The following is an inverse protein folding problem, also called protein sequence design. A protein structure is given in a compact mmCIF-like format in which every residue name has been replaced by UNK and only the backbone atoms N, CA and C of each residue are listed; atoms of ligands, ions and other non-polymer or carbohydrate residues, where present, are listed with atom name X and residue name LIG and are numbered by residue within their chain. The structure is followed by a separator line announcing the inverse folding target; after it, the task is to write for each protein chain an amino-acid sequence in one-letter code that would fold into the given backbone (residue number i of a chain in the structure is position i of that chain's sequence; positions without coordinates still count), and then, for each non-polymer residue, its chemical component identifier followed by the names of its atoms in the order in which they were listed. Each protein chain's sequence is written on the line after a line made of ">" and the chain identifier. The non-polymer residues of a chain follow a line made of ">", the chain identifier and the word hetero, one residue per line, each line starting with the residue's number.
data_IF_248111240810
#
_entry.id   IF_248111240810
#
_cell.length_a   1.000
_cell.length_b   1.000
_cell.length_c   1.000
_cell.angle_alpha   90.00
_cell.angle_beta   90.00
_cell.angle_gamma   90.00
#
_symmetry.space_group_name_H-M   'P 1'
#
loop_
_entity.id
_entity.type
_entity.pdbx_description
1 polymer ?
#
# COMPACT_ATOMS: atom_id res chain seq x y z
N UNK A 1 8.97 -20.38 -27.47
CA UNK A 1 9.39 -20.27 -26.29
C UNK A 1 8.84 -18.94 -26.54
N UNK A 2 8.88 -17.88 -27.23
CA UNK A 2 8.59 -16.58 -27.35
C UNK A 2 7.38 -16.03 -27.61
N UNK A 3 6.22 -17.25 -28.31
CA UNK A 3 5.33 -17.27 -28.51
C UNK A 3 3.75 -17.54 -27.47
N UNK A 4 4.47 -17.71 -26.58
CA UNK A 4 2.97 -17.98 -25.35
C UNK A 4 3.22 -16.75 -24.42
N UNK A 5 4.46 -16.07 -24.24
CA UNK A 5 4.22 -14.80 -23.81
C UNK A 5 3.38 -13.65 -24.60
N UNK A 6 3.60 -13.44 -25.69
CA UNK A 6 3.23 -12.48 -26.65
C UNK A 6 1.92 -12.51 -26.67
N UNK A 7 1.19 -14.01 -26.62
CA UNK A 7 -0.24 -14.45 -26.55
C UNK A 7 -0.99 -14.30 -25.38
N UNK A 8 -0.01 -14.54 -23.99
CA UNK A 8 -0.54 -13.94 -22.84
C UNK A 8 -1.12 -12.24 -22.50
N UNK A 9 0.03 -11.52 -22.96
CA UNK A 9 0.39 -10.19 -23.28
C UNK A 9 -1.02 -9.74 -24.00
N UNK A 10 -1.15 -10.36 -25.25
CA UNK A 10 -2.45 -9.49 -26.19
C UNK A 10 -3.68 -10.10 -25.26
N UNK A 11 -3.72 -11.34 -24.67
CA UNK A 11 -5.32 -11.55 -23.53
C UNK A 11 -5.11 -10.80 -22.94
N UNK A 12 -4.20 -9.97 -21.99
CA UNK A 12 -4.30 -8.92 -21.08
C UNK A 12 -5.00 -7.48 -21.58
N UNK A 13 -4.51 -7.20 -22.64
CA UNK A 13 -4.54 -6.58 -23.48
C UNK A 13 -6.21 -6.19 -23.97
N UNK A 14 -6.57 -6.98 -24.95
CA UNK A 14 -8.10 -7.67 -24.69
C UNK A 14 -8.69 -7.75 -23.59
N UNK A 15 -8.36 -8.17 -23.07
CA UNK A 15 -9.00 -8.10 -21.01
C UNK A 15 -8.95 -6.42 -21.02
N UNK A 16 -7.74 -5.68 -21.14
CA UNK A 16 -7.68 -3.87 -21.15
C UNK A 16 -8.66 -3.21 -21.78
N UNK A 17 -8.67 -3.54 -23.24
CA UNK A 17 -9.64 -3.22 -23.79
C UNK A 17 -10.98 -2.86 -23.55
N UNK A 18 -11.80 -4.32 -23.11
CA UNK A 18 -12.93 -4.13 -22.01
C UNK A 18 -13.09 -3.41 -20.72
N UNK A 19 -12.27 -3.29 -20.30
CA UNK A 19 -12.20 -1.80 -19.24
C UNK A 19 -11.98 -0.74 -19.47
N UNK A 20 -11.34 -0.62 -20.46
CA UNK A 20 -11.17 0.91 -21.19
C UNK A 20 -12.52 1.70 -21.70
N UNK A 21 -13.45 1.42 -21.85
CA UNK A 21 -15.14 1.56 -22.20
C UNK A 21 -15.73 2.30 -20.70
N UNK A 22 -15.51 3.26 -21.25
CA UNK A 22 -16.48 4.35 -19.81
C UNK A 22 -17.93 3.57 -18.79
N UNK A 23 -17.56 2.51 -17.97
CA UNK A 23 -18.30 2.26 -17.33
C UNK A 23 -18.38 2.92 -15.93
N UNK A 24 -19.58 3.68 -15.58
CA UNK A 24 -19.72 4.06 -14.47
C UNK A 24 -19.36 2.82 -13.57
N UNK A 25 -18.25 2.96 -12.87
CA UNK A 25 -17.92 2.41 -11.49
C UNK A 25 -18.22 3.13 -10.34
N UNK A 26 -19.84 3.99 -10.79
CA UNK A 26 -20.51 4.50 -9.64
C UNK A 26 -20.88 3.73 -8.17
N UNK A 27 -19.66 3.00 -7.46
CA UNK A 27 -20.36 2.31 -6.87
C UNK A 27 -18.92 1.53 -5.93
N UNK A 28 -18.11 0.63 -6.67
CA UNK A 28 -17.15 -0.09 -5.58
C UNK A 28 -15.98 0.70 -5.11
N UNK A 29 -15.88 0.45 -3.72
CA UNK A 29 -14.87 0.97 -2.93
C UNK A 29 -13.12 0.60 -3.71
N UNK A 30 -12.05 1.75 -3.50
CA UNK A 30 -11.21 1.39 -4.04
C UNK A 30 -10.89 -0.11 -3.11
N UNK A 31 -9.73 -0.75 -3.98
CA UNK A 31 -9.12 -1.81 -3.54
C UNK A 31 -7.45 -1.08 -2.74
N UNK A 32 -7.89 -1.75 -2.07
CA UNK A 32 -6.61 -0.97 -0.24
C UNK A 32 -5.82 -1.47 -0.03
N UNK A 33 -4.35 -1.16 -0.34
CA UNK A 33 -3.22 -2.10 0.08
C UNK A 33 -2.80 -1.61 0.62
N UNK A 34 -1.67 -2.02 1.62
CA UNK A 34 -1.23 -1.75 2.12
C UNK A 34 0.21 -2.35 2.16
N UNK A 35 1.29 -0.96 2.23
CA UNK A 35 2.77 -2.25 2.05
C UNK A 35 3.92 -1.30 3.32
N UNK A 36 3.80 -3.00 3.85
CA UNK A 36 4.23 -3.09 5.30
C UNK A 36 6.14 -3.86 5.81
N UNK A 37 6.52 -3.49 6.74
CA UNK A 37 7.96 -4.35 6.96
C UNK A 37 7.85 -4.27 8.54
N UNK A 38 8.96 -5.53 8.82
CA UNK A 38 9.01 -5.45 10.22
C UNK A 38 10.31 -4.95 10.76
N UNK A 39 10.87 -5.08 9.64
CA UNK A 39 12.28 -3.83 9.65
C UNK A 39 12.65 -2.78 8.42
N UNK A 40 13.17 -1.92 9.31
CA UNK A 40 13.44 -0.22 8.14
C UNK A 40 14.51 -0.40 7.17
N UNK A 41 14.44 0.02 6.11
CA UNK A 41 15.23 -0.01 5.22
C UNK A 41 15.70 -1.38 4.30
N UNK A 42 14.37 -2.03 4.49
CA UNK A 42 14.26 -3.20 3.52
C UNK A 42 13.57 -2.69 2.25
N UNK A 43 13.15 -1.39 2.03
CA UNK A 43 12.71 -0.91 0.88
C UNK A 43 11.30 -0.49 0.48
N UNK A 44 10.60 -0.84 1.78
CA UNK A 44 9.40 -0.58 1.77
C UNK A 44 8.21 0.85 0.95
N UNK A 45 8.86 1.52 0.96
CA UNK A 45 8.16 3.29 0.89
C UNK A 45 8.81 3.21 -0.51
N UNK A 46 9.97 2.64 -1.25
CA UNK A 46 10.50 2.64 -2.36
C UNK A 46 9.78 1.48 -3.27
N UNK A 47 8.97 0.29 -2.81
CA UNK A 47 8.16 -0.50 -3.31
C UNK A 47 6.70 0.27 -3.31
N UNK A 48 6.18 0.70 -2.37
CA UNK A 48 4.66 1.50 -2.48
C UNK A 48 4.65 2.32 -3.52
N UNK A 49 5.80 3.43 -3.89
CA UNK A 49 6.07 4.39 -4.65
C UNK A 49 5.73 4.04 -6.00
N UNK A 50 6.95 2.92 -6.15
CA UNK A 50 7.10 2.09 -7.63
C UNK A 50 5.45 1.34 -8.06
N UNK A 51 4.75 0.76 -7.16
CA UNK A 51 3.85 -0.06 -7.36
C UNK A 51 2.84 1.01 -7.80
N UNK A 52 2.50 2.08 -6.78
CA UNK A 52 1.41 2.83 -7.67
C UNK A 52 2.02 3.70 -8.81
N UNK A 53 3.11 4.03 -9.31
CA UNK A 53 3.50 4.25 -10.60
C UNK A 53 3.07 3.28 -11.58
N UNK A 54 3.43 2.15 -11.31
CA UNK A 54 3.17 1.27 -12.55
C UNK A 54 1.15 0.62 -12.49
N UNK A 55 0.58 1.20 -11.48
CA UNK A 55 -0.56 0.88 -11.47
C UNK A 55 -1.30 2.37 -11.99
N UNK A 56 -0.61 3.47 -12.63
CA UNK A 56 -0.78 4.65 -13.13
C UNK A 56 0.02 4.36 -14.46
N UNK A 57 0.72 4.02 -14.64
CA UNK A 57 1.05 3.19 -16.04
C UNK A 57 -0.26 2.25 -16.52
N UNK A 58 -0.89 1.35 -16.00
CA UNK A 58 -1.92 0.73 -16.46
C UNK A 58 -3.25 1.34 -16.69
N UNK A 59 -3.25 2.90 -16.51
CA UNK A 59 -4.24 3.57 -15.95
C UNK A 59 -5.37 3.53 -15.02
N UNK A 60 -4.54 3.02 -14.32
CA UNK A 60 -5.43 3.12 -13.00
C UNK A 60 -5.56 4.27 -12.05
N UNK A 61 -6.13 4.70 -11.91
CA UNK A 61 -6.53 5.78 -10.83
C UNK A 61 -6.52 5.56 -9.40
N UNK A 62 -4.38 5.32 -8.98
CA UNK A 62 -3.98 5.10 -8.19
C UNK A 62 -3.94 6.43 -7.23
N UNK A 63 -3.84 6.39 -5.71
CA UNK A 63 -3.29 7.58 -5.16
C UNK A 63 -2.70 6.71 -3.72
N UNK A 64 -1.24 6.85 -3.21
CA UNK A 64 -0.50 6.65 -2.85
C UNK A 64 -0.42 7.46 -1.15
N UNK A 65 -0.72 7.07 -0.16
CA UNK A 65 -0.76 7.99 0.84
C UNK A 65 0.59 7.55 1.73
N UNK A 66 1.44 8.52 2.00
CA UNK A 66 3.11 8.36 3.07
C UNK A 66 2.11 8.31 4.48
N UNK A 67 1.55 7.47 4.87
CA UNK A 67 1.14 6.50 6.35
C UNK A 67 2.60 6.52 6.86
N UNK A 68 3.62 6.31 6.93
CA UNK A 68 4.96 5.81 7.50
C UNK A 68 4.95 6.39 8.83
N UNK A 69 5.40 5.81 9.72
CA UNK A 69 5.65 5.93 11.10
C UNK A 69 7.09 6.52 11.20
N UNK A 70 7.18 7.57 10.51
CA UNK A 70 8.75 8.50 10.40
C UNK A 70 8.40 9.85 10.04
N UNK A 71 9.63 10.11 9.55
CA UNK A 71 9.77 11.17 8.10
C UNK A 71 9.20 10.60 7.09
N UNK A 72 7.77 11.36 6.47
CA UNK A 72 7.66 10.90 4.89
C UNK A 72 8.76 11.45 4.01
N UNK A 73 9.05 10.42 3.01
CA UNK A 73 10.02 10.90 2.02
C UNK A 73 9.57 10.46 0.97
N UNK A 74 8.05 10.00 0.45
CA UNK A 74 8.05 9.65 -1.03
C UNK A 74 7.65 10.85 -1.74
N UNK A 75 7.26 11.90 -1.28
CA UNK A 75 7.01 13.14 -2.05
C UNK A 75 8.95 13.71 -2.68
N UNK A 76 9.49 13.51 -1.80
CA UNK A 76 11.39 13.69 -2.27
C UNK A 76 11.65 12.60 -3.02
N UNK A 77 11.44 11.92 -2.87
CA UNK A 77 11.65 9.85 -3.50
C UNK A 77 10.89 10.15 -5.28
N UNK A 78 9.84 11.10 -5.06
CA UNK A 78 9.17 11.43 -6.19
C UNK A 78 9.82 13.00 -7.37
N UNK A 79 10.66 13.84 -6.46
CA UNK A 79 11.24 14.70 -7.00
C UNK A 79 10.20 16.09 -6.59
N UNK A 80 9.16 15.47 -6.28
CA UNK A 80 8.27 16.40 -5.59
C UNK A 80 8.37 17.50 -4.34
N UNK A 81 8.08 18.52 -4.04
CA UNK A 81 8.12 19.33 -2.99
C UNK A 81 7.07 19.68 -2.31
N UNK A 82 6.35 18.92 -1.23
CA UNK A 82 5.07 18.78 -0.67
C UNK A 82 5.47 19.96 0.16
N UNK A 83 5.11 21.47 0.44
CA UNK A 83 4.62 21.86 1.60
C UNK A 83 4.11 21.83 2.75
N UNK A 84 2.79 20.92 2.20
CA UNK A 84 1.97 20.20 3.43
C UNK A 84 1.75 19.18 3.36
N UNK A 85 1.83 18.65 4.31
CA UNK A 85 1.54 17.04 4.37
C UNK A 85 0.31 16.46 5.29
N UNK A 86 0.12 14.98 5.58
CA UNK A 86 -0.66 15.00 5.87
C UNK A 86 -1.17 15.01 7.65
N UNK A 87 0.21 15.59 8.57
CA UNK A 87 -0.36 16.30 10.02
C UNK A 87 -1.02 17.32 9.84
N UNK A 88 -0.79 18.42 8.36
CA UNK A 88 -1.74 19.80 8.58
C UNK A 88 -3.18 19.16 8.40
N UNK A 89 -3.31 18.41 7.40
CA UNK A 89 -4.88 17.74 7.78
C UNK A 89 -5.33 17.20 8.59
N UNK A 90 -4.65 16.37 9.90
CA UNK A 90 -5.20 16.13 10.89
C UNK A 90 -5.43 16.91 12.39
N UNK A 91 -4.23 18.08 11.55
CA UNK A 91 -4.18 19.00 12.60
C UNK A 91 -5.63 19.78 12.41
N UNK A 92 -6.19 20.02 11.29
CA UNK A 92 -7.18 20.41 10.78
C UNK A 92 -6.79 21.98 10.02
N UNK A 93 -5.76 22.20 9.74
CA UNK A 93 -5.09 23.10 9.34
C UNK A 93 -4.92 23.48 7.54
N UNK A 94 -5.05 22.13 6.97
CA UNK A 94 -5.25 22.33 5.51
C UNK A 94 -6.57 21.02 5.30
N UNK A 95 -7.14 21.33 4.10
CA UNK A 95 -7.90 20.11 3.78
C UNK A 95 -6.96 19.11 2.96
N UNK A 96 -7.43 17.73 2.42
CA UNK A 96 -6.69 16.95 1.85
C UNK A 96 -6.23 17.30 0.32
N UNK A 97 -7.35 17.98 -0.03
CA UNK A 97 -6.98 18.39 -1.82
C UNK A 97 -5.72 19.52 -2.06
N UNK A 98 -5.45 20.38 -0.48
CA UNK A 98 -4.71 21.21 -0.30
C UNK A 98 -3.00 20.72 -0.57
N UNK A 99 -2.73 19.34 0.25
CA UNK A 99 -1.75 18.70 0.61
C UNK A 99 -1.68 17.45 -0.75
N UNK A 100 -2.46 17.14 -1.17
CA UNK A 100 -2.45 16.20 -2.68
C UNK A 100 -1.55 16.70 -3.60
N UNK A 101 -0.41 16.41 -4.02
CA UNK A 101 0.32 16.01 -4.97
C UNK A 101 -0.14 15.27 -6.35
N UNK A 102 0.12 15.94 -7.35
CA UNK A 102 -0.44 14.80 -8.64
C UNK A 102 1.58 14.34 -8.93
N UNK A 103 1.60 13.12 -8.79
CA UNK A 103 2.43 12.29 -9.02
C UNK A 103 2.93 11.69 -10.58
N UNK A 104 4.19 10.90 -10.58
CA UNK A 104 4.51 10.21 -12.01
C UNK A 104 3.38 9.28 -12.60
N UNK A 105 3.24 9.54 -13.35
CA UNK A 105 1.99 8.44 -14.10
C UNK A 105 0.92 8.70 -14.02
N UNK A 106 0.69 10.24 -13.46
CA UNK A 106 -0.61 10.56 -13.29
C UNK A 106 -1.63 9.76 -11.84
N UNK A 107 -0.50 9.26 -10.83
CA UNK A 107 -1.09 8.87 -9.54
C UNK A 107 -0.73 9.95 -8.77
N UNK A 108 -1.99 10.09 -7.37
CA UNK A 108 -1.81 11.07 -6.38
C UNK A 108 -1.40 10.77 -5.20
N UNK A 109 -0.68 11.63 -4.77
CA UNK A 109 0.71 11.56 -3.56
C UNK A 109 0.17 11.76 -2.45
N UNK A 110 -0.35 11.78 -0.97
CA UNK A 110 -0.15 12.23 -0.15
C UNK A 110 1.32 12.34 0.62
N UNK A 111 1.29 13.03 0.55
CA UNK A 111 2.93 13.40 1.63
C UNK A 111 2.24 13.28 3.29
N UNK A 112 2.86 12.28 3.78
CA UNK A 112 3.24 11.87 5.17
C UNK A 112 4.19 12.89 5.82
N UNK A 113 3.70 12.95 7.11
CA UNK A 113 4.38 14.02 7.98
C UNK A 113 5.48 12.98 9.71
N UNK A 114 6.19 13.59 10.02
CA UNK A 114 7.15 13.12 11.26
C UNK A 114 6.15 12.90 12.44
N UNK A 115 4.63 12.63 12.77
CA UNK A 115 4.22 12.76 13.59
C UNK A 115 3.04 12.36 13.81
N UNK A 116 2.83 11.17 12.61
CA UNK A 116 1.69 10.56 12.35
C UNK A 116 1.68 9.38 13.77
N UNK A 117 2.84 9.38 14.40
CA UNK A 117 2.80 8.41 15.29
C UNK A 117 2.06 8.36 16.59
N UNK A 118 0.99 9.91 16.47
CA UNK A 118 0.19 10.12 18.04
C UNK A 118 -0.70 10.39 17.80
N UNK A 119 -1.64 10.87 16.32
CA UNK A 119 -2.86 11.00 16.05
C UNK A 119 -3.63 10.58 14.83
N UNK A 120 -3.65 9.80 14.31
CA UNK A 120 -4.25 8.90 13.55
C UNK A 120 -5.63 8.91 14.68
N UNK A 121 -6.98 9.76 14.43
CA UNK A 121 -8.38 9.40 15.00
C UNK A 121 -8.54 7.87 15.61
N UNK A 122 -8.25 7.30 14.16
CA UNK A 122 -8.67 5.88 14.56
C UNK A 122 -8.06 5.18 16.03
N UNK A 123 -7.43 5.64 16.43
CA UNK A 123 -6.82 4.92 18.27
C UNK A 123 -6.86 5.79 18.81
N UNK A 124 -7.80 6.95 19.33
CA UNK A 124 -7.92 7.87 20.35
C UNK A 124 -9.63 7.45 20.24
N UNK A 125 -10.19 6.88 20.88
CA UNK A 125 -11.60 7.46 21.47
C UNK A 125 -12.08 8.62 21.61
N UNK A 126 -11.31 9.85 22.15
CA UNK A 126 -11.49 11.07 22.85
C UNK A 126 -11.42 12.26 21.67
N UNK A 127 -10.84 12.05 20.36
CA UNK A 127 -10.33 12.64 18.73
C UNK A 127 -11.93 12.78 17.99
N UNK A 128 -13.14 11.94 18.53
CA UNK A 128 -14.19 11.91 17.96
C UNK A 128 -15.22 12.63 19.28
N UNK A 129 -15.05 13.23 19.68
CA UNK A 129 -15.95 13.82 20.32
C UNK A 129 -17.19 15.06 20.39
N UNK A 130 -16.94 14.91 19.04
CA UNK A 130 -17.92 15.93 18.68
C UNK A 130 -18.17 15.64 17.33
N UNK A 131 -19.13 15.86 16.46
CA UNK A 131 -19.32 15.66 15.13
C UNK A 131 -18.35 16.59 14.38
N UNK A 132 -17.89 17.65 15.01
CA UNK A 132 -17.32 18.75 14.05
C UNK A 132 -15.57 18.95 14.39
N UNK A 133 -15.11 17.67 15.16
CA UNK A 133 -14.00 17.42 15.36
C UNK A 133 -13.30 17.48 14.03
N UNK A 134 -11.86 17.97 14.33
CA UNK A 134 -10.57 17.91 12.88
C UNK A 134 -10.66 16.50 12.28
N UNK A 135 -10.78 15.57 13.56
CA UNK A 135 -10.26 13.90 13.18
C UNK A 135 -12.00 13.81 12.30
N UNK A 136 -12.91 13.97 12.67
CA UNK A 136 -14.01 13.48 12.05
C UNK A 136 -14.28 14.39 10.13
N UNK A 137 -14.14 15.36 10.10
CA UNK A 137 -13.60 16.01 8.44
C UNK A 137 -12.55 15.17 7.62
N UNK A 138 -11.45 14.74 8.70
CA UNK A 138 -10.36 14.32 8.38
C UNK A 138 -10.93 13.01 7.59
N UNK A 139 -11.43 12.65 8.28
CA UNK A 139 -11.86 10.97 7.61
C UNK A 139 -12.88 10.99 6.72
N UNK A 140 -13.46 11.88 6.84
CA UNK A 140 -14.41 12.21 5.33
C UNK A 140 -13.58 12.65 4.05
N UNK A 141 -12.73 13.25 4.33
CA UNK A 141 -11.87 13.79 3.39
C UNK A 141 -11.27 12.87 2.92
N UNK A 142 -10.99 11.23 3.39
CA UNK A 142 -10.25 10.35 3.12
C UNK A 142 -11.07 9.46 2.39
N UNK A 143 -12.17 9.04 3.17
CA UNK A 143 -13.34 8.61 2.35
C UNK A 143 -13.86 8.94 0.72
N UNK A 144 -13.52 10.31 0.91
CA UNK A 144 -14.20 11.22 -0.73
C UNK A 144 -12.46 10.83 -1.45
N UNK A 145 -10.96 10.78 -0.81
CA UNK A 145 -10.09 10.25 -1.93
C UNK A 145 -10.31 8.85 -2.24
N UNK A 146 -10.89 7.58 -1.01
CA UNK A 146 -10.72 6.45 -1.35
C UNK A 146 -11.98 6.23 -2.81
N UNK A 147 -13.31 7.03 -2.53
CA UNK A 147 -14.15 7.44 -3.58
C UNK A 147 -13.67 8.03 -5.05
N UNK A 148 -12.46 8.41 -5.42
CA UNK A 148 -12.54 9.01 -6.55
C UNK A 148 -11.54 8.34 -7.02
N UNK A 149 -10.74 6.97 -6.57
CA UNK A 149 -9.72 6.18 -6.60
C UNK A 149 -9.98 4.85 -6.75
N UNK A 150 -9.49 4.21 -7.87
CA UNK A 150 -9.43 2.89 -7.86
C UNK A 150 -8.64 2.06 -7.25
N UNK A 151 -7.44 2.29 -6.76
CA UNK A 151 -6.70 1.70 -6.22
C UNK A 151 -6.24 2.84 -5.08
N UNK A 152 -6.33 2.43 -3.92
CA UNK A 152 -5.67 3.37 -2.54
C UNK A 152 -4.48 2.40 -1.87
N UNK A 153 -3.00 2.82 -2.16
CA UNK A 153 -2.06 2.42 -1.46
C UNK A 153 -1.47 3.33 -0.33
N UNK A 154 -0.51 2.28 0.59
CA UNK A 154 -0.49 2.98 1.83
C UNK A 154 0.59 2.38 2.08
N UNK A 155 1.94 3.42 2.16
CA UNK A 155 3.19 3.17 2.95
C UNK A 155 3.01 3.22 4.56
N UNK A 156 3.03 1.49 4.65
CA UNK A 156 2.75 1.44 6.34
C UNK A 156 3.98 1.25 6.66
N UNK A 157 5.14 2.19 6.64
CA UNK A 157 6.20 1.35 6.74
C UNK A 157 6.79 1.58 8.63
N UNK A 158 7.03 1.02 9.03
CA UNK A 158 7.24 1.00 10.93
C UNK A 158 6.42 -0.02 11.35
N UNK A 159 6.86 -0.54 12.43
CA UNK A 159 6.40 -1.57 13.16
C UNK A 159 4.67 -1.31 14.10
N UNK A 160 3.63 -1.99 13.41
CA UNK A 160 2.56 -2.08 14.46
C UNK A 160 1.74 -0.73 13.62
N UNK A 161 1.91 -0.25 12.69
CA UNK A 161 0.88 0.54 11.82
C UNK A 161 -0.62 0.51 12.15
N UNK A 162 -1.25 1.58 12.89
CA UNK A 162 -2.49 1.40 12.71
C UNK A 162 -3.45 0.85 11.71
N UNK A 163 -3.22 1.19 10.40
CA UNK A 163 -4.13 1.02 9.12
C UNK A 163 -3.66 -0.43 8.79
N UNK A 164 -2.70 -1.39 9.42
CA UNK A 164 -2.39 -2.82 9.38
C UNK A 164 -2.77 -3.87 10.48
N UNK A 165 -2.86 -2.89 11.56
CA UNK A 165 -3.08 -3.61 12.81
C UNK A 165 -4.71 -3.49 13.53
N UNK A 166 -5.42 -2.54 13.16
CA UNK A 166 -6.68 -2.07 13.45
C UNK A 166 -7.41 -3.09 13.69
N UNK A 167 -8.50 -3.78 14.65
CA UNK A 167 -8.70 -4.76 13.75
C UNK A 167 -10.49 -4.47 13.57
N UNK A 168 -10.73 -3.19 13.48
CA UNK A 168 -11.94 -3.10 13.07
C UNK A 168 -11.51 -2.08 11.23
N UNK A 169 -10.17 -2.10 10.89
CA UNK A 169 -10.18 -1.30 9.44
C UNK A 169 -8.89 -1.67 8.49
N UNK A 170 -8.84 -3.22 8.50
CA UNK A 170 -7.65 -3.95 7.49
C UNK A 170 -8.29 -3.29 6.13
N UNK A 171 -6.48 -3.04 5.83
CA UNK A 171 -6.54 -2.83 3.97
C UNK A 171 -7.14 -3.88 3.03
N UNK A 172 -7.60 -4.55 2.11
CA UNK A 172 -7.90 -5.65 1.33
C UNK A 172 -6.69 -6.21 1.33
N UNK A 173 -5.35 -6.09 1.27
CA UNK A 173 -4.03 -6.48 0.84
C UNK A 173 -3.27 -5.73 1.75
N UNK A 174 -2.80 -6.97 2.69
CA UNK A 174 -1.54 -6.09 3.56
C UNK A 174 -0.22 -6.79 2.85
N UNK A 175 0.89 -6.23 2.07
CA UNK A 175 2.31 -6.98 1.53
C UNK A 175 3.55 -6.25 2.48
N UNK A 176 3.58 -7.39 3.44
CA UNK A 176 4.59 -7.81 3.87
C UNK A 176 6.17 -7.97 3.26
N UNK A 177 6.85 -6.66 3.41
CA UNK A 177 8.34 -7.32 2.94
C UNK A 177 9.11 -7.21 3.63
N UNK A 178 9.96 -8.46 3.17
CA UNK A 178 11.36 -8.58 4.07
C UNK A 178 12.37 -9.00 2.86
N UNK A 179 13.78 -9.15 3.60
CA UNK A 179 14.66 -9.73 2.42
C UNK A 179 15.28 -10.36 2.90
N UNK A 180 16.15 -11.28 2.41
CA UNK A 180 17.34 -12.52 2.67
C UNK A 180 17.56 -12.31 4.09
N UNK A 181 18.26 -11.15 4.52
CA UNK A 181 18.50 -11.12 5.74
C UNK A 181 18.12 -12.16 7.30
N UNK A 182 18.65 -12.78 7.89
CA UNK A 182 18.18 -13.01 8.96
C UNK A 182 17.30 -12.42 10.12
N UNK A 183 17.59 -11.17 10.10
CA UNK A 183 17.20 -10.14 11.11
C UNK A 183 15.51 -9.90 10.74
N UNK A 184 15.83 -9.78 8.99
CA UNK A 184 14.64 -9.54 8.55
C UNK A 184 13.31 -10.16 8.64
N UNK A 185 13.42 -11.73 8.27
CA UNK A 185 12.57 -12.78 8.44
C UNK A 185 12.26 -12.87 9.87
N UNK A 186 13.32 -12.68 10.67
CA UNK A 186 12.57 -12.69 12.14
C UNK A 186 11.37 -11.65 12.18
N UNK A 187 12.02 -10.14 11.82
CA UNK A 187 10.90 -9.21 12.02
C UNK A 187 9.87 -9.41 11.37
N UNK A 188 10.03 -9.80 10.23
CA UNK A 188 8.88 -10.56 9.59
C UNK A 188 7.29 -11.37 10.14
N UNK A 189 8.54 -12.35 10.89
CA UNK A 189 7.47 -13.38 11.40
C UNK A 189 6.63 -12.36 12.87
N UNK A 190 7.69 -11.84 13.64
CA UNK A 190 7.30 -10.86 14.81
C UNK A 190 6.08 -9.83 14.04
N UNK A 191 5.79 -9.35 12.76
CA UNK A 191 4.70 -8.91 12.45
C UNK A 191 3.85 -9.32 12.04
N UNK A 192 3.55 -10.57 11.73
CA UNK A 192 2.63 -11.74 11.21
C UNK A 192 2.15 -11.92 12.95
N UNK A 193 3.09 -11.87 13.61
CA UNK A 193 2.24 -12.36 15.18
C UNK A 193 1.57 -11.41 15.34
N UNK A 194 1.91 -9.91 15.39
CA UNK A 194 1.11 -8.98 15.82
C UNK A 194 -0.05 -8.65 15.02
N UNK A 195 -0.23 -9.47 13.60
CA UNK A 195 -1.09 -8.88 13.15
C UNK A 195 -2.81 -9.83 13.53
N UNK A 196 -3.78 -8.32 13.87
CA UNK A 196 -5.23 -9.25 14.68
C UNK A 196 -5.97 -10.46 13.45
N UNK A 197 -5.74 -11.59 14.24
CA UNK A 197 -6.75 -12.44 13.69
C UNK A 197 -7.93 -12.82 13.50
N UNK A 198 -8.57 -11.63 13.59
CA UNK A 198 -10.02 -11.56 13.03
C UNK A 198 -10.08 -10.34 11.62
N UNK A 199 -9.07 -9.64 10.75
CA UNK A 199 -8.99 -8.88 9.87
C UNK A 199 -9.18 -10.02 8.28
N UNK A 200 -10.14 -9.80 7.96
CA UNK A 200 -10.54 -10.33 6.47
C UNK A 200 -9.84 -9.71 5.94
N UNK A 201 -7.91 -9.53 6.03
CA UNK A 201 -6.93 -8.89 4.75
C UNK A 201 -6.21 -10.39 3.94
N UNK A 202 -5.90 -10.06 3.30
CA UNK A 202 -5.33 -11.11 2.46
C UNK A 202 -4.00 -10.51 2.46
N UNK A 203 -3.13 -11.46 3.62
CA UNK A 203 -1.90 -11.23 3.97
C UNK A 203 -0.60 -12.03 2.94
N UNK A 204 0.09 -10.85 1.98
CA UNK A 204 0.87 -11.22 0.91
C UNK A 204 2.64 -11.01 1.90
N UNK A 205 3.57 -12.17 0.80
CA UNK A 205 4.81 -11.81 1.43
C UNK A 205 5.68 -11.51 0.06
N UNK A 206 6.25 -10.12 -0.05
CA UNK A 206 7.17 -10.08 -1.03
C UNK A 206 8.93 -10.06 -0.27
N UNK A 207 9.52 -10.96 -0.75
CA UNK A 207 10.70 -10.75 -0.99
C UNK A 207 11.83 -10.22 -1.59
N UNK A 208 12.35 -9.16 -1.04
CA UNK A 208 13.07 -7.98 -1.81
C UNK A 208 14.32 -8.14 -1.68
N UNK A 209 15.45 -7.65 -2.42
CA UNK A 209 16.68 -7.88 -2.88
C UNK A 209 17.14 -9.45 -2.61
N UNK A 210 16.88 -10.02 -3.42
CA UNK A 210 17.03 -11.53 -3.28
C UNK A 210 17.86 -11.74 -5.02
N UNK A 211 18.62 -12.75 -5.03
CA UNK A 211 19.37 -13.11 -6.07
C UNK A 211 18.66 -14.00 -7.40
N UNK A 212 17.88 -14.81 -7.20
CA UNK A 212 17.10 -16.13 -7.85
C UNK A 212 15.97 -15.89 -7.06
N UNK A 213 14.80 -16.31 -7.76
CA UNK A 213 13.27 -17.49 -7.68
C UNK A 213 13.62 -18.10 -6.59
N UNK A 214 14.37 -19.08 -7.08
CA UNK A 214 14.54 -20.56 -5.94
C UNK A 214 15.19 -19.66 -4.31
N UNK A 215 15.49 -18.57 -4.75
CA UNK A 215 15.71 -18.26 -2.67
C UNK A 215 14.92 -17.64 -2.38
N UNK A 216 13.95 -16.62 -3.04
CA UNK A 216 12.76 -16.40 -2.96
C UNK A 216 11.82 -17.27 -2.10
N UNK A 217 11.78 -18.38 -3.48
CA UNK A 217 10.90 -19.26 -2.31
C UNK A 217 11.42 -20.13 -1.53
N UNK A 218 12.89 -20.37 -1.01
CA UNK A 218 13.17 -21.02 0.34
C UNK A 218 13.11 -20.26 1.41
N UNK A 219 13.02 -18.86 1.59
CA UNK A 219 12.84 -18.00 2.19
C UNK A 219 11.37 -18.11 2.90
N UNK A 220 10.53 -17.93 1.43
CA UNK A 220 9.22 -17.55 1.84
C UNK A 220 8.59 -19.02 2.47
N UNK A 221 9.19 -20.04 1.94
CA UNK A 221 8.69 -21.43 2.58
C UNK A 221 9.08 -21.78 4.30
N UNK A 222 10.53 -21.26 4.16
CA UNK A 222 10.93 -21.22 5.63
C UNK A 222 9.95 -20.21 6.61
N UNK A 223 9.59 -19.09 6.14
CA UNK A 223 8.49 -17.99 6.76
C UNK A 223 7.30 -18.81 7.03
N UNK A 224 6.62 -19.44 5.50
CA UNK A 224 5.33 -20.29 6.08
C UNK A 224 5.36 -21.52 7.05
N UNK A 225 6.19 -22.39 7.10
CA UNK A 225 6.18 -22.95 7.47
C UNK A 225 5.90 -22.68 9.44
N UNK A 226 7.17 -21.62 9.47
CA UNK A 226 6.99 -21.31 10.88
C UNK A 226 5.67 -20.41 11.56
N UNK A 227 4.92 -19.67 10.39
CA UNK A 227 4.12 -19.31 10.79
C UNK A 227 2.93 -20.18 10.59
N UNK A 228 2.25 -21.07 10.05
CA UNK A 228 1.69 -22.49 9.86
C UNK A 228 1.68 -23.06 11.46
N UNK A 229 2.70 -23.40 12.12
CA UNK A 229 3.28 -24.34 13.20
C UNK A 229 2.99 -23.31 13.99
N UNK A 230 3.31 -22.31 14.25
CA UNK A 230 3.24 -21.12 15.64
C UNK A 230 1.65 -20.35 16.03
N UNK A 231 1.43 -20.17 14.46
CA UNK A 231 0.39 -18.52 14.19
C UNK A 231 -0.65 -19.14 13.49
N UNK A 232 -0.58 -20.04 12.96
CA UNK A 232 -2.14 -20.36 12.46
C UNK A 232 -2.31 -19.76 11.13
N UNK A 233 -1.43 -19.00 10.33
CA UNK A 233 -1.70 -18.12 9.44
C UNK A 233 -0.37 -18.66 7.99
N UNK A 234 -1.31 -18.76 7.56
CA UNK A 234 -0.99 -19.23 5.65
C UNK A 234 -0.93 -17.76 4.83
N UNK A 235 0.15 -16.84 5.12
CA UNK A 235 0.28 -15.63 4.47
C UNK A 235 0.56 -16.59 2.50
N UNK A 236 0.50 -15.23 1.60
CA UNK A 236 0.77 -15.74 0.18
C UNK A 236 1.99 -15.11 -0.70
N UNK A 237 2.58 -16.06 -0.85
CA UNK A 237 3.91 -15.51 -1.99
C UNK A 237 3.34 -14.14 -2.68
N UNK A 238 3.63 -13.28 -3.11
CA UNK A 238 2.84 -11.76 -3.61
C UNK A 238 4.64 -11.41 -4.89
N UNK A 239 5.64 -12.64 -4.69
CA UNK A 239 6.14 -12.37 -5.38
C UNK A 239 8.01 -12.13 -4.97
N UNK A 240 8.57 -11.52 -5.75
CA UNK A 240 10.04 -11.26 -4.93
C UNK A 240 10.31 -10.54 -6.33
N UNK A 241 11.43 -9.42 -5.85
CA UNK A 241 11.98 -8.10 -6.21
C UNK A 241 13.99 -9.08 -6.16
N UNK A 242 14.00 -8.87 -7.38
CA UNK A 242 15.88 -9.28 -7.39
C UNK A 242 16.98 -7.47 -6.51
N UNK A 243 17.68 -7.53 -6.34
CA UNK A 243 18.69 -6.42 -6.27
C UNK A 243 19.36 -6.11 -7.18
N UNK A 244 19.33 -4.88 -7.54
CA UNK A 244 19.31 -4.06 -8.66
C UNK A 244 20.20 -3.04 -8.37
N UNK A 245 21.30 -2.26 -8.87
CA UNK A 245 21.68 -1.01 -8.30
C UNK A 245 20.88 0.12 -8.83
N UNK A 246 19.97 -0.24 -10.07
CA UNK A 246 19.67 0.91 -10.05
C UNK A 246 18.37 1.19 -9.45
N UNK A 247 17.90 0.66 -8.56
CA UNK A 247 16.83 1.02 -7.50
C UNK A 247 18.20 2.00 -6.49
N UNK A 248 18.82 1.60 -6.05
CA UNK A 248 20.09 2.79 -5.78
C UNK A 248 20.47 4.25 -6.09
N UNK A 249 20.43 3.96 -7.45
CA UNK A 249 20.61 4.86 -8.06
C UNK A 249 19.44 5.92 -8.09
N UNK A 250 18.20 5.51 -8.56
CA UNK A 250 17.09 6.09 -8.40
C UNK A 250 16.43 7.04 -7.32
N UNK A 251 16.72 6.47 -6.36
CA UNK A 251 16.70 7.10 -5.09
C UNK A 251 17.86 8.19 -4.75
N UNK A 252 18.91 7.94 -4.86
CA UNK A 252 19.68 9.21 -4.98
C UNK A 252 19.58 10.39 -5.91
N UNK A 253 18.82 9.78 -7.03
CA UNK A 253 18.31 10.87 -8.83
C UNK A 253 16.82 12.06 -7.82
N UNK A 254 16.58 11.45 -6.73
CA UNK A 254 14.99 11.45 -6.25
C UNK A 254 13.80 11.35 -7.80
N UNK A 255 14.60 10.13 -8.48
CA UNK A 255 13.69 9.98 -9.40
C UNK A 255 12.71 8.18 -9.52
N UNK A 256 11.58 8.49 -9.07
CA UNK A 256 11.15 6.57 -8.80
C UNK A 256 11.81 5.66 -10.09
N UNK A 257 11.87 4.53 -9.63
CA UNK A 257 12.85 3.70 -10.25
C UNK A 257 12.21 3.09 -11.83
N UNK A 258 10.85 2.82 -11.81
CA UNK A 258 9.94 3.28 -12.67
C UNK A 258 9.85 4.45 -13.82
N UNK A 259 10.35 5.10 -13.82
CA UNK A 259 10.23 6.55 -14.48
C UNK A 259 12.12 6.58 -15.40
N UNK A 260 12.91 6.20 -14.05
CA UNK A 260 14.16 6.20 -14.32
C UNK A 260 14.70 4.85 -15.26
N UNK A 261 14.35 3.89 -14.69
CA UNK A 261 14.89 3.01 -15.44
C UNK A 261 13.78 1.25 -15.55
N UNK A 262 12.71 1.51 -16.09
CA UNK A 262 11.10 1.02 -16.37
C UNK A 262 11.78 -0.18 -16.65
N UNK A 263 12.90 -1.01 -17.37
CA UNK A 263 13.56 -2.16 -18.08
C UNK A 263 14.30 -2.60 -17.33
N UNK A 264 14.51 -2.28 -15.87
CA UNK A 264 15.54 -2.85 -14.91
C UNK A 264 14.79 -4.17 -14.50
N UNK A 265 15.50 -5.04 -13.83
CA UNK A 265 15.27 -6.45 -13.00
C UNK A 265 14.02 -5.61 -12.07
N UNK A 266 14.23 -4.75 -11.22
CA UNK A 266 13.58 -4.84 -10.34
C UNK A 266 12.01 -3.80 -10.47
N UNK A 267 12.27 -2.87 -11.24
CA UNK A 267 11.38 -2.32 -12.21
C UNK A 267 10.28 -3.33 -13.14
N UNK A 268 10.74 -4.15 -13.86
CA UNK A 268 10.00 -5.30 -14.28
C UNK A 268 9.59 -6.10 -13.29
N UNK A 269 9.59 -6.41 -12.39
CA UNK A 269 9.14 -7.05 -11.07
C UNK A 269 8.34 -6.40 -10.31
N UNK A 270 8.05 -5.61 -10.07
CA UNK A 270 7.03 -4.68 -9.26
C UNK A 270 5.96 -4.16 -10.71
N UNK A 271 6.50 -4.27 -11.72
CA UNK A 271 4.96 -3.90 -12.48
C UNK A 271 4.52 -5.34 -13.02
N UNK A 272 4.74 -6.51 -13.16
CA UNK A 272 4.43 -7.72 -12.58
C UNK A 272 3.95 -8.23 -11.44
N UNK A 273 4.37 -7.11 -10.13
CA UNK A 273 3.25 -7.31 -9.11
C UNK A 273 1.95 -6.37 -9.57
N UNK A 274 2.13 -5.84 -9.76
CA UNK A 274 1.00 -4.55 -10.06
C UNK A 274 -0.11 -5.12 -11.42
N UNK A 275 0.75 -5.92 -12.07
CA UNK A 275 -0.77 -6.30 -12.74
C UNK A 275 -1.45 -7.20 -12.22
N UNK A 276 -0.67 -8.52 -11.55
CA UNK A 276 -1.48 -9.35 -10.61
C UNK A 276 -2.04 -9.09 -9.53
N UNK A 277 -1.93 -7.84 -8.86
CA UNK A 277 -2.51 -7.23 -8.01
C UNK A 277 -4.21 -6.57 -8.50
N UNK A 278 -3.91 -6.08 -9.54
CA UNK A 278 -4.84 -5.68 -10.57
C UNK A 278 -6.03 -6.54 -10.78
N UNK A 279 -5.42 -7.47 -11.34
CA UNK A 279 -6.42 -8.34 -12.72
C UNK A 279 -6.58 -9.89 -11.55
N UNK A 280 -5.87 -10.10 -10.41
CA UNK A 280 -6.11 -11.45 -9.42
C UNK A 280 -6.62 -11.12 -8.23
N UNK A 281 -7.37 -10.30 -7.58
CA UNK A 281 -7.40 -9.59 -6.56
C UNK A 281 -8.97 -9.71 -6.52
N UNK A 282 -9.92 -10.63 -5.93
CA UNK A 282 -11.53 -10.17 -6.44
C UNK A 282 -11.81 -8.91 -5.87
N UNK A 283 -12.76 -8.52 -6.04
CA UNK A 283 -13.31 -6.45 -5.60
C UNK A 283 -14.87 -7.57 -5.28
N UNK A 284 -15.18 -7.02 -4.18
CA UNK A 284 -16.49 -7.00 -3.64
C UNK A 284 -17.17 -5.39 -4.01
N UNK A 285 -17.63 -5.11 -4.60
CA UNK A 285 -18.50 -4.04 -5.54
C UNK A 285 -19.24 -3.15 -3.95
N UNK A 286 -19.60 -3.73 -2.88
CA UNK A 286 -20.78 -3.97 -2.09
C UNK A 286 -19.79 -3.90 -0.73
N UNK A 287 -18.36 -4.58 -0.73
CA UNK A 287 -17.80 -4.06 0.53
C UNK A 287 -17.58 -2.70 0.79
N UNK A 288 -17.44 -2.33 2.11
CA UNK A 288 -16.84 -0.63 2.49
C UNK A 288 -15.29 -0.53 2.37
N UNK A 289 -15.25 1.04 1.39
CA UNK A 289 -13.24 0.88 1.39
C UNK A 289 -13.32 1.19 3.09
N UNK A 290 -11.84 1.30 3.18
CA UNK A 290 -11.06 0.99 4.28
C UNK A 290 -11.81 2.50 5.23
N UNK A 291 -11.30 3.56 4.96
CA UNK A 291 -11.58 4.37 5.30
C UNK A 291 -13.30 4.49 5.68
N UNK A 292 -14.19 4.23 4.95
CA UNK A 292 -15.52 4.16 5.34
C UNK A 292 -15.97 3.42 6.31
N UNK A 293 -14.61 1.59 6.58
CA UNK A 293 -15.06 1.38 7.54
C UNK A 293 -14.90 1.87 8.77
N UNK A 294 -14.21 2.35 8.93
CA UNK A 294 -13.37 3.32 9.77
C UNK A 294 -14.04 4.47 10.24
N UNK A 295 -14.86 5.30 9.23
CA UNK A 295 -15.80 6.21 9.56
C UNK A 295 -17.53 5.17 10.08
N UNK A 296 -17.90 4.14 9.74
CA UNK A 296 -19.15 3.37 10.08
C UNK A 296 -18.50 2.51 11.65
N UNK A 297 -17.92 2.73 11.89
CA UNK A 297 -17.46 2.05 13.63
C UNK A 297 -17.28 3.04 14.14
N UNK A 298 -16.87 4.43 14.14
CA UNK A 298 -16.67 5.62 14.99
C UNK A 298 -18.13 5.64 15.67
N UNK A 299 -18.61 6.01 13.80
CA UNK A 299 -20.18 6.72 14.18
C UNK A 299 -21.31 5.49 15.36
N UNK A 300 -21.07 4.06 15.05
CA UNK A 300 -21.82 3.47 16.07
C UNK A 300 -20.77 3.32 17.42
N UNK A 301 -19.78 3.46 17.48
CA UNK A 301 -19.56 3.91 18.91
C UNK A 301 -19.82 4.83 19.70
N UNK A 302 -20.23 6.13 18.70
CA UNK A 302 -21.03 7.41 19.56
C UNK A 302 -22.30 6.83 19.84
N UNK A 303 -23.19 6.13 19.08
CA UNK A 303 -24.43 6.08 18.91
C UNK A 303 -24.91 4.77 20.43
N UNK A 304 -23.85 4.44 20.98
CA UNK A 304 -23.70 3.11 21.72
C UNK A 304 -23.29 4.19 23.33
N UNK A 305 -22.78 5.10 23.28
CA UNK A 305 -22.44 5.72 24.44
C UNK A 305 -23.37 6.93 24.80
#
# INVERSE_FOLDING_TARGET
>A
MVSDQARHLRGLVEQHQQWGTGSDTSGAAALSIAVTSGKGGVGTSSIALNLAIALGQLNVRAALIDASLGLGHIDLMCGLNGYWNLEHVLAGSRRLDDVTLDGPSGIHVVPGGGAMTARLPITDSDAFDTPRSPGHDTVRQLVALEANHDVLLLDASGAGHPFVFHPGGGTNIVILVTTPEPTSLADAYATIKSLPRHVDTRLMILVNRVESARKAGELYQRLLQTTRLFLESEPTLAGWIPDDPEVGQAIRQRTPLLIQAENSPAARAISQLASRLLYQTPRDPEAPGVFQRLYLQDTRAQEAA
#
